data_IF_949462332799
#
_entry.id   IF_949462332799
#
_cell.length_a   1.000
_cell.length_b   1.000
_cell.length_c   1.000
_cell.angle_alpha   90.00
_cell.angle_beta   90.00
_cell.angle_gamma   90.00
#
_symmetry.space_group_name_H-M   'P 1'
#
loop_
_entity.id
_entity.type
_entity.pdbx_description
1 polymer ?
#
# COMPACT_ATOMS: atom_id res chain seq x y z
N UNK A 1 -54.70 -20.93 -1.85
CA UNK A 1 -53.20 -20.86 -0.94
C UNK A 1 -53.50 -20.15 0.44
N UNK A 2 -53.04 -21.57 1.16
CA UNK A 2 -53.54 -20.80 2.88
C UNK A 2 -51.99 -19.80 3.41
N UNK A 3 -51.96 -18.90 4.05
CA UNK A 3 -50.93 -18.15 4.42
C UNK A 3 -49.40 -18.46 4.82
N UNK A 4 -49.56 -20.46 5.46
CA UNK A 4 -48.46 -20.81 5.46
C UNK A 4 -47.87 -21.40 4.23
N UNK A 5 -48.67 -21.56 3.27
CA UNK A 5 -47.91 -21.95 1.94
C UNK A 5 -47.09 -21.03 1.17
N UNK A 6 -47.53 -19.90 1.17
CA UNK A 6 -47.17 -18.45 1.45
C UNK A 6 -45.45 -17.91 1.31
N UNK A 7 -45.94 -18.15 3.05
CA UNK A 7 -44.65 -17.73 3.97
C UNK A 7 -43.50 -18.65 3.39
N UNK A 8 -43.89 -20.41 2.84
CA UNK A 8 -42.95 -21.06 2.69
C UNK A 8 -42.19 -20.79 1.29
N UNK A 9 -42.84 -20.15 0.32
CA UNK A 9 -42.51 -20.23 -0.67
C UNK A 9 -41.58 -18.95 -0.93
N UNK A 10 -41.69 -17.69 -0.10
CA UNK A 10 -40.98 -16.68 0.22
C UNK A 10 -40.20 -16.92 1.16
N UNK A 11 -40.31 -17.68 2.03
CA UNK A 11 -39.01 -18.11 2.75
C UNK A 11 -38.04 -19.02 1.72
N UNK A 12 -38.63 -19.82 0.82
CA UNK A 12 -37.74 -20.65 -0.24
C UNK A 12 -36.78 -19.80 -1.24
N UNK A 13 -37.78 -18.75 -1.82
CA UNK A 13 -37.16 -18.09 -2.93
C UNK A 13 -36.10 -16.95 -1.65
N UNK A 14 -36.38 -16.45 -0.87
CA UNK A 14 -35.18 -15.64 0.03
C UNK A 14 -33.86 -16.11 0.14
N UNK A 15 -34.04 -17.62 0.74
CA UNK A 15 -32.73 -18.79 0.72
C UNK A 15 -32.15 -18.95 -0.47
N UNK A 16 -32.90 -18.44 -1.72
CA UNK A 16 -32.13 -18.80 -2.78
C UNK A 16 -31.77 -18.00 -3.02
N UNK A 17 -31.77 -16.39 -3.23
CA UNK A 17 -31.44 -15.54 -3.73
C UNK A 17 -30.21 -15.26 -2.59
N UNK A 18 -30.08 -15.85 -1.53
CA UNK A 18 -29.03 -15.44 -0.44
C UNK A 18 -27.82 -16.25 -0.82
N UNK A 19 -28.24 -17.50 -1.25
CA UNK A 19 -27.83 -18.63 -1.48
C UNK A 19 -26.32 -17.99 -2.78
N UNK A 20 -27.46 -17.50 -3.76
CA UNK A 20 -26.92 -16.86 -5.49
C UNK A 20 -25.98 -16.16 -4.88
N UNK A 21 -26.45 -14.86 -4.32
CA UNK A 21 -25.98 -13.94 -3.90
C UNK A 21 -24.77 -14.24 -2.97
N UNK A 22 -24.21 -14.73 -2.17
CA UNK A 22 -23.13 -15.25 -1.36
C UNK A 22 -22.37 -15.91 -2.14
N UNK A 23 -22.47 -16.78 -3.54
CA UNK A 23 -21.58 -17.48 -4.06
C UNK A 23 -21.32 -16.65 -5.11
N UNK A 24 -22.21 -15.57 -5.55
CA UNK A 24 -21.93 -14.85 -6.96
C UNK A 24 -20.09 -14.18 -6.12
N UNK A 25 -20.51 -13.53 -4.45
CA UNK A 25 -19.48 -12.33 -3.86
C UNK A 25 -18.23 -13.68 -3.54
N UNK A 26 -18.36 -14.44 -3.07
CA UNK A 26 -17.27 -15.85 -3.17
C UNK A 26 -16.71 -16.06 -4.26
N UNK A 27 -17.64 -16.19 -5.37
CA UNK A 27 -16.72 -16.02 -6.73
C UNK A 27 -16.24 -14.92 -7.31
N UNK A 28 -16.40 -14.03 -6.84
CA UNK A 28 -16.06 -12.63 -7.33
C UNK A 28 -14.45 -12.71 -6.69
N UNK A 29 -14.53 -12.58 -5.40
CA UNK A 29 -13.51 -13.01 -4.38
C UNK A 29 -12.42 -13.45 -5.03
N UNK A 30 -12.98 -14.89 -5.17
CA UNK A 30 -11.94 -16.24 -5.35
C UNK A 30 -11.38 -15.71 -6.71
N UNK A 31 -12.34 -14.90 -7.86
CA UNK A 31 -11.80 -14.84 -9.29
C UNK A 31 -10.61 -13.87 -8.91
N UNK A 32 -10.98 -12.76 -8.00
CA UNK A 32 -9.41 -12.25 -7.75
C UNK A 32 -8.36 -12.66 -7.07
N UNK A 33 -8.72 -13.48 -6.30
CA UNK A 33 -7.19 -14.49 -5.52
C UNK A 33 -6.91 -15.13 -6.76
N UNK A 34 -7.25 -16.07 -7.11
CA UNK A 34 -6.65 -17.71 -7.74
C UNK A 34 -7.12 -16.73 -9.63
N UNK A 35 -7.59 -15.89 -10.22
CA UNK A 35 -7.27 -15.76 -11.81
C UNK A 35 -7.45 -14.27 -12.06
N UNK A 36 -6.88 -13.37 -10.71
CA UNK A 36 -6.58 -11.92 -10.79
C UNK A 36 -4.80 -11.93 -11.57
N UNK A 37 -4.71 -11.88 -12.46
CA UNK A 37 -3.55 -12.05 -13.20
C UNK A 37 -3.02 -11.14 -12.71
N UNK A 38 -1.74 -10.73 -12.78
CA UNK A 38 -0.61 -10.18 -12.60
C UNK A 38 -1.25 -9.01 -13.74
N UNK A 39 -1.42 -7.59 -12.81
CA UNK A 39 -1.81 -6.44 -13.10
C UNK A 39 -0.77 -6.30 -14.01
N UNK A 40 -1.97 -6.16 -15.04
CA UNK A 40 -0.64 -6.19 -16.64
C UNK A 40 -0.33 -4.14 -16.45
N UNK A 41 0.41 -3.94 -15.97
CA UNK A 41 0.79 -2.78 -15.76
C UNK A 41 1.25 -2.15 -17.33
N UNK A 42 0.94 -1.20 -17.77
CA UNK A 42 1.60 -0.65 -19.32
C UNK A 42 2.69 -0.40 -18.68
N UNK A 43 4.18 -0.99 -19.46
CA UNK A 43 5.36 -0.52 -19.15
C UNK A 43 5.49 1.30 -19.49
N UNK A 44 6.08 2.15 -19.06
CA UNK A 44 6.58 3.46 -19.56
C UNK A 44 7.75 2.77 -20.27
N UNK A 45 7.72 4.03 -20.64
CA UNK A 45 9.24 4.68 -21.68
C UNK A 45 10.58 4.23 -20.79
N UNK A 46 11.66 4.20 -20.98
CA UNK A 46 13.02 3.81 -20.81
C UNK A 46 13.54 5.02 -19.60
N UNK A 47 13.31 6.60 -20.05
CA UNK A 47 13.86 7.87 -19.25
C UNK A 47 12.51 7.80 -18.36
N UNK A 48 11.29 7.31 -18.05
CA UNK A 48 10.36 7.64 -17.05
C UNK A 48 10.55 6.41 -16.24
N UNK A 49 10.95 5.19 -17.08
CA UNK A 49 11.58 3.84 -15.96
C UNK A 49 12.57 4.12 -15.36
N UNK A 50 13.89 4.60 -15.80
CA UNK A 50 14.80 5.07 -14.89
C UNK A 50 14.64 6.05 -13.90
N UNK A 51 13.73 7.32 -14.20
CA UNK A 51 13.43 8.46 -13.23
C UNK A 51 12.48 7.34 -11.82
N UNK A 52 11.61 6.73 -12.39
CA UNK A 52 10.17 5.80 -11.08
C UNK A 52 11.96 5.23 -10.50
N UNK A 53 12.64 4.27 -11.18
CA UNK A 53 13.88 3.53 -9.93
C UNK A 53 14.69 4.30 -9.24
N UNK A 54 14.88 5.70 -9.71
CA UNK A 54 15.84 6.58 -8.78
C UNK A 54 14.93 7.46 -7.55
N UNK A 55 13.52 7.63 -7.69
CA UNK A 55 12.75 7.77 -6.78
C UNK A 55 12.00 6.38 -6.18
N UNK A 56 12.21 5.40 -6.54
CA UNK A 56 12.05 4.50 -5.55
C UNK A 56 12.94 4.14 -4.20
N UNK A 57 14.59 4.14 -5.24
CA UNK A 57 15.55 4.42 -4.21
C UNK A 57 15.60 5.31 -3.22
N UNK A 58 15.32 6.77 -3.47
CA UNK A 58 15.10 8.06 -2.44
C UNK A 58 14.32 7.29 -1.30
N UNK A 59 12.99 6.95 -2.00
CA UNK A 59 11.99 6.67 -0.98
C UNK A 59 12.53 5.56 0.08
N UNK A 60 13.06 4.73 -0.38
CA UNK A 60 13.67 3.29 0.19
C UNK A 60 15.35 4.43 1.47
N UNK A 61 15.87 5.26 0.61
CA UNK A 61 16.92 5.70 1.42
C UNK A 61 16.04 6.88 2.77
N UNK A 62 15.30 7.14 2.60
CA UNK A 62 14.52 7.78 3.70
C UNK A 62 13.89 7.34 4.36
N UNK A 63 13.06 6.26 3.93
CA UNK A 63 12.62 4.93 5.18
C UNK A 63 14.08 4.65 5.66
N UNK A 64 15.13 4.16 5.12
CA UNK A 64 16.00 4.24 6.26
C UNK A 64 16.47 5.21 7.35
N UNK A 65 16.82 6.22 6.50
CA UNK A 65 16.88 7.89 7.58
C UNK A 65 16.19 7.62 8.53
N UNK A 66 14.67 7.35 8.92
CA UNK A 66 13.87 7.38 9.47
C UNK A 66 14.35 5.79 10.24
N UNK A 67 14.60 5.04 9.87
CA UNK A 67 14.65 4.22 10.54
C UNK A 67 15.34 3.92 12.20
N UNK A 68 16.54 4.59 12.69
CA UNK A 68 16.49 4.61 13.97
C UNK A 68 15.77 5.36 15.06
N UNK A 69 14.78 6.43 14.36
CA UNK A 69 14.06 7.26 15.00
C UNK A 69 13.45 6.73 16.54
N UNK A 70 13.76 6.88 17.55
CA UNK A 70 12.89 7.04 18.89
C UNK A 70 11.64 6.88 18.95
N UNK A 71 10.82 7.40 18.38
CA UNK A 71 9.26 8.21 18.21
C UNK A 71 8.86 8.80 16.30
N UNK A 72 7.31 9.20 16.72
CA UNK A 72 7.36 9.28 15.42
C UNK A 72 7.25 10.58 14.53
N UNK A 73 7.82 11.48 15.49
CA UNK A 73 7.84 13.20 15.11
C UNK A 73 9.49 12.63 14.28
N UNK A 74 9.99 12.66 15.04
CA UNK A 74 11.80 11.96 15.14
C UNK A 74 11.84 11.41 12.98
N UNK A 75 11.00 10.72 13.54
CA UNK A 75 11.30 9.90 12.23
C UNK A 75 10.45 10.61 10.80
N UNK A 76 8.90 11.14 11.38
CA UNK A 76 8.56 12.04 10.39
C UNK A 76 9.75 13.38 9.79
N UNK A 77 10.45 14.05 10.63
CA UNK A 77 11.31 14.88 10.41
C UNK A 77 12.38 14.34 9.35
N UNK A 78 12.84 13.45 9.82
CA UNK A 78 14.28 12.67 9.06
C UNK A 78 13.84 11.86 7.63
N UNK A 79 12.65 11.48 7.80
CA UNK A 79 11.78 11.01 6.40
C UNK A 79 11.91 12.31 5.38
N UNK A 80 10.90 13.40 5.80
CA UNK A 80 11.19 14.52 4.84
C UNK A 80 12.37 15.34 4.72
N UNK A 81 13.06 15.30 5.06
CA UNK A 81 14.60 15.99 5.48
C UNK A 81 15.31 14.90 4.38
N UNK A 82 15.25 13.61 4.32
CA UNK A 82 15.71 13.01 3.42
C UNK A 82 15.28 13.17 1.95
N UNK A 83 13.82 12.86 1.57
CA UNK A 83 12.70 13.31 0.82
C UNK A 83 12.85 14.52 -0.24
N UNK A 84 13.19 15.90 0.72
CA UNK A 84 13.68 17.03 0.23
C UNK A 84 15.18 17.02 -0.60
N UNK A 85 16.23 16.24 -0.27
CA UNK A 85 17.45 16.18 -0.25
C UNK A 85 17.48 15.40 -1.66
N UNK A 86 16.53 14.44 -1.93
CA UNK A 86 17.17 13.40 -3.20
C UNK A 86 15.39 13.23 -3.93
N UNK A 87 14.28 14.12 -3.87
CA UNK A 87 13.67 13.64 -4.75
C UNK A 87 14.14 14.06 -6.34
N UNK A 88 13.11 13.06 -7.63
CA UNK A 88 13.32 13.84 -8.79
C UNK A 88 11.45 14.26 -9.51
N UNK A 89 12.16 14.87 -10.12
CA UNK A 89 10.72 15.87 -10.73
C UNK A 89 10.22 14.88 -11.76
N UNK A 90 9.92 13.53 -11.20
CA UNK A 90 8.87 12.74 -12.08
C UNK A 90 7.62 13.52 -12.55
N UNK A 91 6.86 14.30 -12.66
CA UNK A 91 5.53 15.05 -12.90
C UNK A 91 6.49 15.10 -14.50
N UNK A 92 7.61 16.07 -14.43
CA UNK A 92 8.51 17.03 -15.77
C UNK A 92 8.83 15.27 -16.40
N UNK A 93 9.73 14.73 -15.97
CA UNK A 93 10.49 13.37 -17.05
C UNK A 93 9.11 12.59 -17.39
N UNK A 94 8.19 12.23 -16.57
CA UNK A 94 6.79 11.49 -16.67
C UNK A 94 5.85 12.12 -18.37
N UNK A 95 5.83 13.24 -18.04
CA UNK A 95 4.59 13.98 -18.43
C UNK A 95 4.04 13.61 -19.97
N UNK A 96 4.89 13.43 -20.70
CA UNK A 96 5.27 13.16 -22.40
C UNK A 96 4.77 11.00 -22.69
N UNK A 97 4.53 10.46 -21.58
CA UNK A 97 4.69 8.79 -21.30
C UNK A 97 2.67 8.60 -21.58
N UNK A 98 2.02 7.96 -21.90
CA UNK A 98 0.76 8.00 -22.24
C UNK A 98 1.06 7.22 -20.70
N UNK A 99 1.54 5.82 -19.91
CA UNK A 99 1.30 5.18 -19.09
C UNK A 99 2.07 5.94 -18.01
N UNK A 100 2.61 7.20 -17.57
CA UNK A 100 3.16 7.93 -16.61
C UNK A 100 2.56 8.32 -15.84
N UNK A 101 1.11 8.89 -16.08
CA UNK A 101 0.67 9.63 -14.93
C UNK A 101 0.34 8.50 -13.89
N UNK A 102 -0.32 7.09 -14.39
CA UNK A 102 -0.80 6.14 -13.34
C UNK A 102 0.68 5.46 -12.57
N UNK A 103 1.77 5.16 -13.19
CA UNK A 103 2.75 5.06 -12.90
C UNK A 103 3.32 5.98 -11.82
N UNK A 104 3.33 7.39 -12.04
CA UNK A 104 3.41 8.65 -10.80
C UNK A 104 2.45 8.10 -9.86
N UNK A 105 1.47 7.98 -10.03
CA UNK A 105 0.30 7.92 -8.93
C UNK A 105 0.60 6.67 -8.36
N UNK A 106 1.26 5.40 -9.26
CA UNK A 106 1.61 4.23 -7.79
C UNK A 106 2.75 4.74 -7.17
N UNK A 107 4.11 5.63 -7.56
CA UNK A 107 5.32 5.51 -6.96
C UNK A 107 4.59 6.99 -5.33
N UNK A 108 3.85 7.54 -6.17
CA UNK A 108 3.52 8.79 -4.81
C UNK A 108 2.28 7.35 -3.99
N UNK A 109 1.83 6.95 -4.52
CA UNK A 109 1.10 5.85 -3.33
C UNK A 109 2.05 5.09 -2.12
N UNK A 110 3.30 4.73 -2.91
CA UNK A 110 3.99 4.06 -2.43
C UNK A 110 5.13 5.22 -1.72
N UNK A 111 4.95 6.22 -1.78
CA UNK A 111 6.01 7.39 -1.25
C UNK A 111 5.00 7.73 0.42
N UNK A 112 3.59 7.27 0.05
CA UNK A 112 2.81 7.54 1.39
C UNK A 112 2.59 6.55 2.15
N UNK A 113 2.68 4.91 1.77
CA UNK A 113 2.52 4.07 2.28
C UNK A 113 4.34 3.84 3.26
N UNK A 114 4.85 4.08 2.59
CA UNK A 114 6.53 4.37 3.03
C UNK A 114 6.96 5.25 4.12
N UNK A 115 6.33 6.65 4.39
CA UNK A 115 6.13 7.13 5.26
C UNK A 115 5.63 6.42 6.66
N UNK A 116 4.04 6.74 6.25
CA UNK A 116 3.18 5.79 7.00
C UNK A 116 4.18 4.44 7.69
N UNK A 117 4.60 3.89 7.09
CA UNK A 117 5.47 2.89 7.44
C UNK A 117 6.56 3.64 8.36
N UNK A 118 7.10 4.00 8.29
CA UNK A 118 8.49 4.31 8.99
C UNK A 118 7.86 5.37 10.67
N UNK A 119 6.81 5.99 10.51
CA UNK A 119 6.23 6.14 11.26
C UNK A 119 5.80 5.55 12.41
N UNK A 120 4.73 4.56 11.86
CA UNK A 120 4.35 3.49 12.57
C UNK A 120 5.84 2.73 13.27
N UNK A 121 6.60 2.24 12.44
CA UNK A 121 7.75 1.70 13.12
C UNK A 121 8.14 2.14 14.46
N UNK A 122 8.61 3.55 14.31
CA UNK A 122 9.10 4.46 15.31
C UNK A 122 8.55 4.16 16.10
N UNK A 123 7.14 4.19 16.42
CA UNK A 123 5.98 4.31 17.83
C UNK A 123 5.92 2.94 17.68
N UNK A 124 5.96 1.95 17.76
CA UNK A 124 5.71 0.46 17.56
C UNK A 124 7.48 -0.19 18.40
N UNK A 125 8.18 -0.49 17.58
CA UNK A 125 9.67 -0.62 17.15
C UNK A 125 10.48 0.33 18.29
N UNK A 126 10.40 1.51 18.25
CA UNK A 126 11.09 2.83 18.80
C UNK A 126 11.36 2.38 20.30
N UNK A 127 10.52 2.25 21.01
CA UNK A 127 10.69 2.06 22.75
C UNK A 127 11.16 0.62 22.69
N UNK A 128 10.48 -0.49 22.03
CA UNK A 128 11.21 -1.75 23.02
C UNK A 128 12.74 -2.00 22.22
N UNK A 129 13.20 -0.97 20.70
CA UNK A 129 14.29 -0.87 20.41
C UNK A 129 15.64 -0.44 21.69
N UNK A 130 14.82 0.77 21.94
CA UNK A 130 16.21 1.68 23.48
C UNK A 130 16.05 0.63 24.44
N UNK A 131 14.51 0.32 24.67
CA UNK A 131 14.83 -1.32 25.87
C UNK A 131 15.72 -2.28 25.69
N UNK A 132 15.63 -3.04 24.34
CA UNK A 132 17.11 -3.82 23.92
C UNK A 132 18.23 -3.09 23.90
N UNK A 133 18.73 -1.79 23.56
CA UNK A 133 19.79 -1.49 23.93
C UNK A 133 20.52 -1.01 24.81
N UNK A 134 19.26 -0.37 25.68
CA UNK A 134 19.72 -0.35 27.04
C UNK A 134 20.95 -1.82 28.14
N UNK A 135 20.45 -3.03 27.63
CA UNK A 135 20.89 -3.72 28.00
C UNK A 135 22.90 -4.23 27.25
N UNK A 136 22.84 -3.41 26.64
CA UNK A 136 24.36 -3.66 26.09
C UNK A 136 25.04 -2.90 26.83
N UNK A 137 26.55 -2.97 27.58
CA UNK A 137 27.32 -2.86 28.35
C UNK A 137 28.29 -2.04 26.91
N UNK A 138 28.02 -0.66 27.34
CA UNK A 138 28.90 0.35 26.86
C UNK A 138 30.02 0.07 27.07
N UNK A 139 31.43 0.01 26.56
CA UNK A 139 32.73 -0.17 26.98
C UNK A 139 33.45 1.07 27.56
#
# INVERSE_FOLDING_TARGET
>A
MTRRQVSRVVYGLFVVVVAVFVSSNVWQVAKTIFFGGTATYPKVAEACGAAIEREIAAIERARAAAAPAGDAEDARARYAATRKSEGVDLDGICREDPSGVDAVAAVRRYDRAAESHAVRAASEIGPVRQSARSFIRVP
#
